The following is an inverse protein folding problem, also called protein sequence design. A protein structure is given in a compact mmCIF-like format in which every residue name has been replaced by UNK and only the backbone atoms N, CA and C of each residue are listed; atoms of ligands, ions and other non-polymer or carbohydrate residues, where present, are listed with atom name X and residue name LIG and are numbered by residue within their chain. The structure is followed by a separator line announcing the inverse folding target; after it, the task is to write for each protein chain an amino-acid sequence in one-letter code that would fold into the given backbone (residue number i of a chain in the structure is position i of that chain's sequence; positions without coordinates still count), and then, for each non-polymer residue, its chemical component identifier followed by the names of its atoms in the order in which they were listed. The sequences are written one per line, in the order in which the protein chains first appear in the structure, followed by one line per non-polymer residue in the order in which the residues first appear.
data_IF_808764430179
#
_entry.id   IF_808764430179
#
_cell.length_a   1.000
_cell.length_b   1.000
_cell.length_c   1.000
_cell.angle_alpha   90.00
_cell.angle_beta   90.00
_cell.angle_gamma   90.00
#
_symmetry.space_group_name_H-M   'P 1'
#
loop_
_entity.id
_entity.type
_entity.pdbx_description
1 polymer ?
#
# COMPACT_ATOMS: atom_id res chain seq x y z
N UNK A 1 10.93 -17.76 1.15
CA UNK A 1 11.52 -16.89 0.29
C UNK A 1 10.68 -15.88 -0.55
N UNK A 2 10.66 -14.59 -0.31
CA UNK A 2 10.00 -13.66 -0.46
C UNK A 2 10.35 -12.67 -2.15
N UNK A 3 9.61 -13.23 -2.94
CA UNK A 3 9.64 -12.58 -4.40
C UNK A 3 9.03 -10.68 -4.41
N UNK A 4 9.60 -10.44 -3.48
CA UNK A 4 8.94 -9.09 -3.72
C UNK A 4 9.89 -7.75 -2.23
N UNK A 5 9.53 -6.53 -2.30
CA UNK A 5 9.54 -5.91 -1.12
C UNK A 5 9.19 -6.38 -0.08
N UNK A 6 9.27 -7.24 1.08
CA UNK A 6 9.31 -6.90 2.15
C UNK A 6 10.03 -5.92 3.22
N UNK A 7 9.08 -5.14 3.29
CA UNK A 7 9.63 -4.16 3.94
C UNK A 7 8.98 -4.24 5.96
N UNK A 8 9.79 -4.94 6.97
CA UNK A 8 9.56 -4.70 8.39
C UNK A 8 9.67 -3.59 8.74
N UNK A 9 9.14 -3.28 10.04
CA UNK A 9 8.72 -1.70 10.63
C UNK A 9 8.72 -2.30 11.95
N UNK A 10 9.35 -1.26 12.89
CA UNK A 10 9.43 -1.00 14.03
C UNK A 10 8.26 -0.17 15.04
N UNK A 11 7.86 -0.17 15.80
CA UNK A 11 6.61 0.37 16.09
C UNK A 11 7.00 2.07 16.02
N UNK A 12 5.91 2.87 15.78
CA UNK A 12 5.98 4.29 15.72
C UNK A 12 6.23 4.75 14.37
N UNK A 13 5.91 4.25 13.08
CA UNK A 13 6.40 4.57 11.60
C UNK A 13 5.46 4.26 10.64
N UNK A 14 5.07 5.84 9.97
CA UNK A 14 4.37 5.61 9.02
C UNK A 14 5.16 5.04 7.64
N UNK A 15 4.78 3.98 7.59
CA UNK A 15 5.18 3.00 6.57
C UNK A 15 5.53 3.75 5.33
N UNK A 16 6.47 4.47 4.65
CA UNK A 16 6.33 4.88 3.20
C UNK A 16 7.01 4.11 2.52
N UNK A 17 6.30 3.35 1.37
CA UNK A 17 7.11 2.50 0.36
C UNK A 17 6.60 2.84 -1.08
N UNK A 18 7.66 3.31 -1.90
CA UNK A 18 7.50 3.26 -3.29
C UNK A 18 7.29 2.05 -3.97
N UNK A 19 6.37 2.02 -4.69
CA UNK A 19 6.63 1.38 -5.79
C UNK A 19 6.36 1.09 -7.24
N UNK A 20 6.63 1.08 -8.29
CA UNK A 20 6.44 1.79 -9.69
C UNK A 20 5.39 0.75 -10.18
N UNK A 21 4.51 1.86 -10.54
CA UNK A 21 3.02 1.31 -11.72
C UNK A 21 2.93 1.78 -12.57
N UNK A 22 2.48 0.81 -13.84
CA UNK A 22 2.09 1.07 -15.08
C UNK A 22 0.71 1.30 -15.68
N UNK A 23 0.44 2.08 -16.80
CA UNK A 23 -0.55 2.34 -17.39
C UNK A 23 -1.64 0.84 -17.94
N UNK A 24 -2.10 0.80 -17.81
CA UNK A 24 -2.98 -0.49 -18.38
C UNK A 24 -3.23 -1.53 -17.54
N UNK A 25 -2.24 -2.01 -15.80
CA UNK A 25 -1.98 -2.97 -14.96
C UNK A 25 -3.17 -2.83 -14.01
N UNK A 26 -3.73 -3.79 -13.31
CA UNK A 26 -4.26 -3.70 -12.42
C UNK A 26 -3.77 -4.19 -11.05
N UNK A 27 -3.67 -3.58 -10.51
CA UNK A 27 -2.82 -4.02 -8.63
C UNK A 27 -3.45 -4.23 -7.29
N UNK A 28 -3.12 -4.76 -6.99
CA UNK A 28 -3.81 -5.37 -5.52
C UNK A 28 -2.38 -4.79 -4.52
N UNK A 29 -3.09 -4.67 -3.53
CA UNK A 29 -2.70 -4.27 -2.47
C UNK A 29 -2.48 -4.99 -1.62
N UNK A 30 -1.71 -6.08 -0.85
CA UNK A 30 -2.03 -6.96 0.16
C UNK A 30 -0.77 -6.99 1.97
N UNK A 31 -1.62 -6.92 2.71
CA UNK A 31 -1.16 -6.32 4.10
C UNK A 31 -1.39 -7.29 4.98
N UNK A 32 -0.89 -6.99 6.29
CA UNK A 32 -1.17 -7.40 7.58
C UNK A 32 -0.48 -6.87 8.72
N UNK A 33 -0.90 -6.91 10.01
CA UNK A 33 -0.66 -6.15 11.18
C UNK A 33 -0.81 -6.86 12.33
N UNK A 34 0.25 -6.62 13.65
CA UNK A 34 0.10 -7.63 14.79
C UNK A 34 0.05 -6.31 15.68
N UNK A 35 -0.36 -6.47 16.76
CA UNK A 35 -1.11 -7.49 17.22
C UNK A 35 -2.77 -7.98 16.78
N UNK A 36 -3.51 -8.71 16.74
CA UNK A 36 -4.60 -8.93 15.90
C UNK A 36 -5.65 -8.28 16.12
N UNK A 37 -5.74 -7.21 17.76
CA UNK A 37 -6.69 -6.51 18.07
C UNK A 37 -6.62 -5.19 17.34
N UNK A 38 -5.51 -4.76 16.45
CA UNK A 38 -5.00 -3.36 16.49
C UNK A 38 -5.63 -3.39 15.37
N UNK A 39 -5.77 -1.93 14.67
CA UNK A 39 -6.04 -1.10 13.74
C UNK A 39 -4.93 -0.73 12.24
N UNK A 40 -5.47 -0.62 11.34
CA UNK A 40 -4.50 0.00 10.05
C UNK A 40 -5.12 0.71 9.37
N UNK A 41 -4.75 1.48 8.80
CA UNK A 41 -5.32 2.46 7.68
C UNK A 41 -4.23 2.85 6.86
N UNK A 42 -4.80 2.38 5.73
CA UNK A 42 -3.40 2.44 4.07
C UNK A 42 -4.04 3.15 3.50
N UNK A 43 -3.27 4.22 2.79
CA UNK A 43 -3.41 5.21 1.68
C UNK A 43 -2.70 4.56 0.62
N UNK A 44 -3.11 4.98 -0.24
CA UNK A 44 -2.03 5.08 -2.04
C UNK A 44 -2.06 6.44 -2.17
N UNK A 45 -1.07 6.91 -2.99
CA UNK A 45 -1.15 8.47 -3.42
C UNK A 45 0.20 8.20 -4.07
N UNK A 46 0.10 9.19 -5.55
CA UNK A 46 1.31 9.54 -6.88
C UNK A 46 2.87 9.38 -5.87
N UNK A 47 3.42 9.17 -5.72
CA UNK A 47 4.90 9.74 -5.31
C UNK A 47 5.24 11.27 -5.87
N UNK A 48 5.94 11.98 -4.46
CA UNK A 48 6.26 13.43 -5.08
C UNK A 48 6.81 13.80 -6.04
N UNK A 49 7.03 14.76 -7.01
CA UNK A 49 7.49 15.30 -7.87
C UNK A 49 7.54 14.71 -9.38
N UNK A 50 6.14 13.59 -9.37
CA UNK A 50 5.55 13.36 -10.52
C UNK A 50 4.87 14.33 -11.53
N UNK A 51 5.46 15.13 -12.04
CA UNK A 51 5.14 16.45 -12.37
C UNK A 51 4.46 15.77 -14.14
N UNK A 52 3.07 16.83 -14.50
CA UNK A 52 2.25 17.14 -15.29
C UNK A 52 2.55 16.16 -16.33
N UNK A 53 0.75 15.91 -17.06
CA UNK A 53 0.08 16.07 -16.11
C UNK A 53 -0.09 15.27 -15.01
N UNK A 54 -0.83 15.40 -13.60
CA UNK A 54 -0.63 14.63 -12.40
C UNK A 54 -0.96 12.89 -12.82
N UNK A 55 -0.36 12.02 -12.15
CA UNK A 55 -0.94 10.97 -12.68
C UNK A 55 -1.72 10.58 -11.52
N UNK A 56 -2.80 9.81 -11.78
CA UNK A 56 -4.00 9.29 -10.70
C UNK A 56 -3.98 7.87 -10.04
N UNK A 57 -4.44 8.12 -9.32
CA UNK A 57 -4.52 6.10 -8.86
C UNK A 57 -6.07 6.03 -8.88
N UNK A 58 -6.58 5.29 -8.97
CA UNK A 58 -8.34 5.07 -9.19
C UNK A 58 -8.33 3.32 -8.47
N UNK A 59 -9.46 3.48 -7.90
CA UNK A 59 -10.13 2.26 -7.04
C UNK A 59 -9.98 2.83 -5.89
N UNK A 60 -9.86 1.29 -5.00
CA UNK A 60 -9.81 1.61 -3.45
C UNK A 60 -8.12 1.74 -2.70
N UNK A 61 -8.02 3.74 -2.80
CA UNK A 61 -7.04 4.41 -2.82
C UNK A 61 -7.27 4.60 -0.88
N UNK A 62 -7.61 4.03 -0.39
CA UNK A 62 -7.62 4.13 1.08
C UNK A 62 -8.24 2.96 1.68
N UNK A 63 -8.23 2.20 2.55
CA UNK A 63 -8.31 0.83 3.21
C UNK A 63 -7.72 0.94 4.41
N UNK A 64 -8.86 1.03 5.73
CA UNK A 64 -9.17 0.87 7.20
C UNK A 64 -9.70 -0.30 7.08
N UNK A 65 -8.72 -1.30 7.79
CA UNK A 65 -9.10 -2.84 8.85
C UNK A 65 -7.99 -2.99 10.09
N UNK A 66 -9.32 -4.06 10.41
CA UNK A 66 -8.43 -4.56 11.68
C UNK A 66 -7.53 -6.26 11.23
N UNK A 67 -6.42 -5.77 12.33
CA UNK A 67 -5.05 -6.66 12.01
C UNK A 67 -5.69 -8.33 12.40
N UNK A 68 -7.41 -8.61 12.57
CA UNK A 68 -7.72 -9.88 12.86
C UNK A 68 -7.26 -11.16 11.73
N UNK A 69 -7.28 -10.41 10.49
CA UNK A 69 -6.67 -11.46 9.70
C UNK A 69 -5.84 -10.45 8.35
N UNK A 70 -4.92 -10.81 7.22
CA UNK A 70 -4.51 -10.50 5.84
C UNK A 70 -5.55 -9.70 5.55
N UNK A 71 -5.11 -8.83 5.04
CA UNK A 71 -6.17 -7.87 3.71
C UNK A 71 -5.44 -7.87 2.52
N UNK A 72 -6.34 -8.03 1.34
CA UNK A 72 -6.36 -7.78 0.66
C UNK A 72 -7.21 -6.94 -0.30
N UNK A 73 -6.63 -6.14 -1.58
CA UNK A 73 -7.72 -5.43 -2.15
C UNK A 73 -6.91 -5.04 -3.38
N UNK A 74 -8.05 -5.49 -4.46
CA UNK A 74 -7.30 -5.29 -5.86
C UNK A 74 -8.17 -4.06 -6.85
N UNK A 75 -7.94 -4.27 -7.79
CA UNK A 75 -8.94 -3.13 -8.68
C UNK A 75 -8.27 -1.65 -8.89
N UNK A 76 -6.93 -1.70 -8.19
CA UNK A 76 -6.35 -0.27 -7.93
C UNK A 76 -5.29 -0.08 -9.59
N UNK A 77 -5.42 1.12 -10.40
CA UNK A 77 -5.24 1.30 -11.05
C UNK A 77 -4.48 3.05 -11.60
N UNK A 78 -3.39 2.81 -12.26
CA UNK A 78 -2.65 4.17 -12.81
C UNK A 78 -3.05 4.80 -13.86
N UNK A 79 -3.49 5.63 -14.12
CA UNK A 79 -3.45 6.63 -15.01
C UNK A 79 -2.49 6.85 -16.20
N UNK A 80 -1.08 6.55 -15.65
CA UNK A 80 0.32 6.56 -16.36
C UNK A 80 1.39 5.81 -15.30
N UNK A 81 2.42 5.68 -15.64
CA UNK A 81 3.42 5.22 -15.33
C UNK A 81 3.96 6.27 -14.17
N UNK A 82 3.62 5.43 -12.91
CA UNK A 82 3.85 6.28 -11.74
C UNK A 82 4.44 5.24 -10.32
N UNK A 83 5.52 6.21 -9.97
CA UNK A 83 5.49 6.00 -8.37
C UNK A 83 4.73 5.94 -7.23
N UNK A 84 4.12 4.91 -6.49
CA UNK A 84 3.39 5.16 -6.15
C UNK A 84 3.21 4.81 -4.25
N UNK A 85 3.44 5.86 -3.72
CA UNK A 85 3.79 5.81 -2.14
C UNK A 85 2.46 5.22 -1.82
N UNK A 86 2.81 4.05 -0.38
CA UNK A 86 2.41 3.86 0.34
C UNK A 86 1.80 4.40 1.68
N UNK A 87 1.29 4.99 2.17
CA UNK A 87 1.18 5.40 3.40
C UNK A 87 0.14 4.87 4.58
N UNK A 88 1.03 4.59 6.19
CA UNK A 88 0.49 3.71 7.15
C UNK A 88 0.28 4.56 8.09
N UNK A 89 -1.16 4.24 8.79
CA UNK A 89 -1.77 4.97 9.93
C UNK A 89 -2.45 4.13 10.88
N UNK A 90 -0.94 3.51 11.82
CA UNK A 90 -1.64 2.43 12.66
C UNK A 90 -1.00 2.58 14.54
N UNK A 91 -2.64 2.01 15.17
CA UNK A 91 -2.68 2.36 16.56
C UNK A 91 -2.86 1.19 17.42
N UNK A 92 -1.92 0.70 18.21
CA UNK A 92 -1.46 -0.29 18.78
C UNK A 92 -1.14 -1.03 18.15
N UNK A 93 0.01 -1.38 17.24
CA UNK A 93 0.64 -2.02 16.38
C UNK A 93 1.77 -2.09 15.92
N UNK A 94 2.36 -3.12 16.76
CA UNK A 94 3.94 -3.52 16.44
C UNK A 94 4.80 -3.70 15.39
N UNK A 95 3.26 -4.27 14.80
CA UNK A 95 4.37 -4.58 13.34
C UNK A 95 3.25 -4.74 12.12
N UNK A 96 3.40 -3.89 11.22
CA UNK A 96 2.83 -3.91 10.08
C UNK A 96 3.28 -4.08 8.59
N UNK A 97 2.97 -5.06 7.51
CA UNK A 97 3.65 -4.48 6.36
C UNK A 97 2.33 -4.26 5.20
N UNK A 98 2.97 -3.89 3.92
CA UNK A 98 1.77 -3.91 2.82
C UNK A 98 2.69 -3.83 1.62
N UNK A 99 2.31 -4.69 0.81
CA UNK A 99 2.89 -4.82 -0.23
C UNK A 99 2.13 -4.19 -2.07
N UNK A 100 2.12 -3.71 -2.39
CA UNK A 100 2.08 -3.29 -3.74
C UNK A 100 2.51 -4.26 -4.75
N UNK A 101 1.38 -5.05 -5.44
CA UNK A 101 1.97 -5.59 -6.75
C UNK A 101 0.81 -5.90 -7.78
N UNK A 102 1.32 -5.77 -9.21
CA UNK A 102 0.65 -6.10 -10.32
C UNK A 102 -0.58 -7.79 -9.97
N UNK A 103 -1.76 -7.43 -10.47
CA UNK A 103 -2.60 -8.84 -10.19
C UNK A 103 -2.17 -9.76 -11.47
N UNK A 104 -1.83 -11.12 -11.32
CA UNK A 104 -1.63 -12.03 -12.22
C UNK A 104 -2.65 -12.07 -12.98
#
# INVERSE_FOLDING_TARGET
MFTGDAVGVVPETALNVAASAVQGQEYTLEFDCIPRDATITLSLRPATGENDPPATISGPTTVTQGCAAPGRVSGITVSRMVGVQISVIADGVDRAWAVFRATE
#
